data_IF_950899758293
#
_entry.id   IF_950899758293
#
_cell.length_a   1.000
_cell.length_b   1.000
_cell.length_c   1.000
_cell.angle_alpha   90.00
_cell.angle_beta   90.00
_cell.angle_gamma   90.00
#
_symmetry.space_group_name_H-M   'P 1'
#
loop_
_entity.id
_entity.type
_entity.pdbx_description
1 polymer ?
#
# COMPACT_ATOMS: atom_id res chain seq x y z
N UNK A 1 8.94 -19.65 -7.41
CA UNK A 1 7.52 -19.99 -7.55
C UNK A 1 7.12 -19.87 -5.86
N UNK A 2 6.81 -19.44 -5.40
CA UNK A 2 5.87 -19.76 -3.94
C UNK A 2 4.57 -19.36 -4.85
N UNK A 3 3.56 -20.75 -4.90
CA UNK A 3 2.58 -20.73 -5.52
C UNK A 3 1.71 -20.84 -3.75
N UNK A 4 0.42 -19.98 -3.59
CA UNK A 4 -0.54 -20.27 -2.68
C UNK A 4 -0.85 -21.14 -2.65
N UNK A 5 -1.01 -22.78 -2.45
CA UNK A 5 -1.68 -23.80 -2.75
C UNK A 5 -2.35 -24.60 -1.92
N UNK A 6 -3.76 -23.86 -2.32
CA UNK A 6 -4.89 -24.08 -1.90
C UNK A 6 -5.47 -25.73 -2.16
N UNK A 7 -5.46 -26.83 -1.86
CA UNK A 7 -6.02 -27.83 -1.93
C UNK A 7 -7.11 -28.51 -1.06
N UNK A 8 -8.17 -29.07 -0.96
CA UNK A 8 -9.09 -29.90 -0.55
C UNK A 8 -8.51 -30.99 0.00
N UNK A 9 -8.17 -31.49 0.46
CA UNK A 9 -8.33 -33.10 1.54
C UNK A 9 -7.06 -33.00 2.55
N UNK A 10 -6.96 -33.45 3.70
CA UNK A 10 -6.17 -34.01 4.67
C UNK A 10 -5.52 -32.64 5.34
N UNK A 11 -5.60 -32.80 6.90
CA UNK A 11 -5.33 -31.79 7.84
C UNK A 11 -4.19 -31.12 7.43
N UNK A 12 -4.00 -29.90 6.26
CA UNK A 12 -3.36 -29.36 5.88
C UNK A 12 -2.81 -28.37 6.93
N UNK A 13 -0.82 -28.62 7.93
CA UNK A 13 -0.94 -27.26 7.90
C UNK A 13 -0.36 -26.67 6.85
N UNK A 14 -1.24 -25.51 6.54
CA UNK A 14 -0.57 -24.56 5.73
C UNK A 14 0.27 -23.54 6.48
N UNK A 15 0.94 -23.45 5.27
CA UNK A 15 2.40 -22.46 5.48
C UNK A 15 2.63 -21.33 4.36
N UNK A 16 2.60 -20.15 5.20
CA UNK A 16 3.07 -19.06 4.07
C UNK A 16 4.43 -18.06 4.84
N UNK A 17 5.41 -18.17 3.64
CA UNK A 17 6.80 -17.79 4.17
C UNK A 17 6.70 -16.48 4.00
N UNK A 18 6.86 -15.71 5.47
CA UNK A 18 7.18 -14.25 5.49
C UNK A 18 8.34 -13.96 6.00
N UNK A 19 8.89 -12.66 4.85
CA UNK A 19 10.51 -12.61 5.05
C UNK A 19 11.65 -13.81 5.42
N UNK A 20 11.25 -14.74 4.86
CA UNK A 20 11.85 -16.31 4.66
C UNK A 20 11.94 -17.27 6.09
N UNK A 21 10.73 -16.32 6.61
CA UNK A 21 10.61 -17.61 7.67
C UNK A 21 8.98 -18.22 7.66
N UNK A 22 8.93 -19.55 7.73
CA UNK A 22 7.51 -20.27 7.59
C UNK A 22 6.96 -19.93 8.71
N UNK A 23 5.80 -19.64 8.58
CA UNK A 23 4.80 -19.08 9.58
C UNK A 23 3.27 -20.18 9.18
N UNK A 24 2.88 -20.79 10.38
CA UNK A 24 2.05 -21.92 10.53
C UNK A 24 0.56 -21.07 10.75
N UNK A 25 -0.23 -21.52 9.63
CA UNK A 25 -1.64 -21.24 10.19
C UNK A 25 -2.59 -22.07 10.20
N UNK A 26 -3.48 -21.27 11.26
CA UNK A 26 -4.29 -22.07 12.34
C UNK A 26 -5.36 -22.88 11.59
N UNK A 27 -5.46 -24.21 11.81
CA UNK A 27 -6.96 -24.19 11.49
C UNK A 27 -8.06 -23.40 11.13
N UNK A 28 -8.48 -22.25 12.33
CA UNK A 28 -9.18 -21.57 11.79
C UNK A 28 -9.12 -20.19 11.01
N UNK A 29 -7.51 -20.11 11.26
CA UNK A 29 -7.08 -19.15 9.54
C UNK A 29 -7.29 -19.86 8.39
N UNK A 30 -6.97 -20.82 8.23
CA UNK A 30 -6.89 -21.81 7.22
C UNK A 30 -8.86 -21.99 6.69
N UNK A 31 -9.98 -21.98 7.68
CA UNK A 31 -10.82 -21.61 6.88
C UNK A 31 -11.27 -20.40 6.77
N UNK A 32 -11.14 -19.17 7.37
CA UNK A 32 -10.95 -17.94 7.00
C UNK A 32 -10.54 -17.40 5.53
N UNK A 33 -9.22 -17.86 5.36
CA UNK A 33 -8.95 -18.14 3.55
C UNK A 33 -9.64 -18.80 3.04
N UNK A 34 -9.89 -20.07 2.90
CA UNK A 34 -11.48 -21.06 2.11
C UNK A 34 -12.49 -20.04 1.91
N UNK A 35 -12.93 -19.18 2.91
CA UNK A 35 -14.14 -18.23 2.99
C UNK A 35 -13.87 -16.87 1.92
N UNK A 36 -12.63 -16.46 2.36
CA UNK A 36 -12.27 -15.16 1.77
C UNK A 36 -11.67 -15.19 0.53
N UNK A 37 -11.34 -16.80 -0.06
CA UNK A 37 -10.58 -16.82 -1.21
C UNK A 37 -11.94 -17.39 -2.38
N UNK A 38 -13.16 -18.30 -1.59
CA UNK A 38 -14.03 -18.56 -2.29
C UNK A 38 -14.75 -17.70 -2.88
N UNK A 39 -15.70 -18.14 -4.05
CA UNK A 39 -16.83 -17.69 -5.05
C UNK A 39 -17.77 -17.10 -4.05
N UNK A 40 -18.21 -16.06 -2.90
CA UNK A 40 -18.41 -15.80 -2.28
C UNK A 40 -18.78 -14.58 -2.04
N UNK A 41 -20.18 -13.38 -2.67
CA UNK A 41 -20.12 -12.43 -2.96
C UNK A 41 -20.07 -11.80 -1.78
N UNK A 42 -20.21 -11.94 0.02
CA UNK A 42 -20.20 -11.40 0.93
C UNK A 42 -19.39 -12.54 1.89
N UNK A 43 -18.30 -12.74 2.56
CA UNK A 43 -17.36 -13.11 3.46
C UNK A 43 -17.53 -12.16 5.11
N UNK A 44 -17.73 -12.61 5.79
CA UNK A 44 -17.27 -11.86 7.03
C UNK A 44 -16.81 -13.22 7.85
N UNK A 45 -15.28 -12.81 8.62
CA UNK A 45 -14.45 -12.83 9.21
C UNK A 45 -14.45 -12.65 10.76
N UNK A 46 -14.60 -13.48 11.57
CA UNK A 46 -14.12 -12.78 13.13
C UNK A 46 -13.51 -13.23 13.50
N UNK A 47 -12.49 -12.72 14.46
CA UNK A 47 -11.27 -13.08 15.89
C UNK A 47 -10.73 -12.11 16.57
N UNK A 48 -10.61 -12.67 17.59
CA UNK A 48 -10.13 -11.63 18.93
C UNK A 48 -9.18 -11.00 18.42
N UNK A 49 -8.49 -10.06 19.58
CA UNK A 49 -7.17 -9.13 19.41
C UNK A 49 -6.34 -10.57 19.56
N UNK A 50 -5.08 -10.15 18.89
CA UNK A 50 -4.07 -11.20 18.58
C UNK A 50 -4.31 -12.64 17.45
N UNK A 51 -5.70 -12.47 17.52
CA UNK A 51 -5.70 -13.89 16.37
C UNK A 51 -5.10 -13.62 14.78
N UNK A 52 -4.00 -13.07 14.43
CA UNK A 52 -4.00 -12.65 13.12
C UNK A 52 -4.21 -11.92 12.05
N UNK A 53 -5.53 -11.18 12.19
CA UNK A 53 -6.53 -11.22 11.35
C UNK A 53 -5.99 -10.33 10.09
N UNK A 54 -4.39 -9.43 10.80
CA UNK A 54 -4.20 -8.70 9.41
C UNK A 54 -3.64 -9.39 8.66
N UNK A 55 -2.94 -10.71 8.98
CA UNK A 55 -2.28 -11.61 8.06
C UNK A 55 -3.15 -12.20 7.39
N UNK A 56 -4.14 -12.70 7.90
CA UNK A 56 -5.13 -13.69 7.46
C UNK A 56 -5.95 -12.44 6.03
N UNK A 57 -6.07 -11.71 6.07
CA UNK A 57 -6.78 -10.13 5.26
C UNK A 57 -5.84 -9.84 4.21
N UNK A 58 -4.16 -9.92 4.60
CA UNK A 58 -3.63 -9.85 3.63
C UNK A 58 -2.83 -10.71 2.72
N UNK A 59 -3.52 -12.01 3.58
CA UNK A 59 -3.33 -13.34 2.19
C UNK A 59 -4.40 -13.32 1.59
N UNK A 60 -5.63 -12.97 1.48
CA UNK A 60 -7.32 -12.92 0.96
C UNK A 60 -6.78 -11.66 -0.06
N UNK A 61 -5.89 -10.68 0.14
CA UNK A 61 -5.88 -9.30 -1.15
C UNK A 61 -5.21 -9.75 -1.76
N UNK A 62 -3.80 -10.19 -0.98
CA UNK A 62 -2.78 -10.97 -2.45
C UNK A 62 -3.31 -12.41 -2.82
N UNK A 63 -3.71 -12.98 -2.28
CA UNK A 63 -4.88 -14.30 -3.37
C UNK A 63 -5.63 -13.92 -4.62
N UNK A 64 -6.37 -12.96 -4.19
CA UNK A 64 -7.26 -12.45 -5.04
C UNK A 64 -6.54 -11.67 -5.78
N UNK A 65 -5.59 -11.01 -6.00
CA UNK A 65 -4.44 -9.99 -6.55
C UNK A 65 -3.83 -11.00 -7.50
N UNK A 66 -3.22 -12.04 -6.85
CA UNK A 66 -2.80 -13.01 -7.75
C UNK A 66 -3.44 -13.79 -8.79
N UNK A 67 -4.66 -13.90 -8.61
CA UNK A 67 -6.12 -14.15 -9.62
C UNK A 67 -6.34 -13.62 -10.50
N UNK A 68 -6.08 -12.12 -10.67
CA UNK A 68 -6.18 -11.06 -11.74
C UNK A 68 -7.02 -9.99 -11.28
N UNK A 69 -7.67 -10.43 -10.20
CA UNK A 69 -8.46 -9.47 -9.22
C UNK A 69 -8.29 -8.12 -9.05
N UNK A 70 -8.84 -6.93 -9.22
CA UNK A 70 -8.33 -5.65 -8.60
C UNK A 70 -8.99 -5.41 -7.05
N UNK A 71 -8.21 -5.45 -6.09
CA UNK A 71 -8.53 -5.54 -4.70
C UNK A 71 -7.94 -4.14 -4.49
N UNK A 72 -9.21 -3.99 -3.34
CA UNK A 72 -9.30 -2.62 -2.68
C UNK A 72 -9.13 -3.18 -1.28
N UNK A 73 -8.47 -2.51 -0.27
CA UNK A 73 -8.48 -2.69 0.63
C UNK A 73 -8.61 -1.50 1.60
N UNK A 74 -9.72 -1.56 2.58
CA UNK A 74 -9.85 -0.36 3.14
C UNK A 74 -9.72 -0.74 4.87
N UNK A 75 -9.65 0.21 6.02
CA UNK A 75 -9.52 0.13 6.94
C UNK A 75 -9.88 1.48 7.84
N UNK A 76 -10.57 1.82 8.92
CA UNK A 76 -11.13 2.66 9.83
C UNK A 76 -10.20 3.57 10.09
N UNK A 77 -8.86 3.17 9.81
CA UNK A 77 -7.50 4.37 10.37
C UNK A 77 -6.44 4.07 9.01
N UNK A 78 -5.53 4.82 9.31
CA UNK A 78 -4.60 4.84 8.12
C UNK A 78 -3.39 3.73 8.86
N UNK A 79 -3.14 3.56 10.14
CA UNK A 79 -2.15 2.88 10.37
C UNK A 79 -2.90 1.05 10.48
N UNK A 80 -3.95 1.24 10.55
CA UNK A 80 -4.41 -0.40 10.05
C UNK A 80 -4.47 -0.51 8.64
N UNK A 81 -4.56 0.29 7.56
CA UNK A 81 -4.27 0.34 6.01
C UNK A 81 -2.81 0.14 6.04
N UNK A 82 -1.62 0.69 6.72
CA UNK A 82 -0.03 0.64 6.84
C UNK A 82 -0.27 -0.45 6.92
N UNK A 83 -0.51 -1.52 8.18
CA UNK A 83 -0.26 -2.52 8.79
C UNK A 83 -0.47 -3.66 7.58
N UNK A 84 -1.76 -3.87 7.17
CA UNK A 84 -1.98 -4.39 5.92
C UNK A 84 -0.88 -4.42 5.03
N UNK A 85 -0.79 -3.54 4.25
CA UNK A 85 -0.25 -3.37 3.33
C UNK A 85 1.68 -3.87 3.46
N UNK A 86 2.31 -3.05 5.05
CA UNK A 86 3.75 -3.76 5.21
C UNK A 86 3.61 -5.39 5.17
N UNK A 87 2.22 -5.97 5.64
CA UNK A 87 2.04 -7.53 6.02
C UNK A 87 2.22 -8.30 4.58
N UNK A 88 1.22 -7.68 3.73
CA UNK A 88 1.47 -8.26 2.31
C UNK A 88 2.80 -7.71 1.43
N UNK A 89 3.67 -6.21 1.82
CA UNK A 89 4.99 -6.91 1.20
C UNK A 89 5.60 -7.61 1.93
N UNK A 90 5.38 -8.46 3.20
CA UNK A 90 6.41 -8.97 3.64
C UNK A 90 6.18 -10.54 3.23
N UNK A 91 5.28 -10.75 2.62
CA UNK A 91 4.54 -12.05 2.00
C UNK A 91 5.43 -12.35 1.01
N UNK A 92 6.49 -13.71 0.97
CA UNK A 92 7.57 -13.74 0.08
C UNK A 92 6.50 -14.48 -1.42
N UNK A 93 6.92 -14.69 -2.43
CA UNK A 93 6.53 -14.80 -3.53
C UNK A 93 5.75 -13.73 -4.32
N UNK A 94 4.69 -12.90 -3.45
CA UNK A 94 3.75 -12.02 -4.20
C UNK A 94 4.69 -10.60 -4.47
N UNK A 95 5.54 -10.50 -4.81
CA UNK A 95 6.70 -9.74 -5.17
C UNK A 95 6.20 -8.70 -6.55
N UNK A 96 5.27 -9.38 -7.16
CA UNK A 96 5.02 -8.97 -8.43
C UNK A 96 3.70 -7.87 -8.69
N UNK A 97 3.35 -8.70 -7.19
CA UNK A 97 1.50 -7.29 -7.82
C UNK A 97 2.11 -6.10 -7.06
N UNK A 98 1.45 -5.48 -8.32
CA UNK A 98 0.92 -3.99 -8.24
C UNK A 98 0.55 -3.20 -6.95
N UNK A 99 1.32 -2.74 -6.08
CA UNK A 99 0.52 -2.48 -4.74
C UNK A 99 0.99 -0.88 -4.72
N UNK A 100 -0.57 -0.19 -4.47
CA UNK A 100 0.17 1.83 -4.00
C UNK A 100 -0.90 1.61 -2.88
N UNK A 101 -0.98 2.70 -1.98
CA UNK A 101 -1.53 2.85 -1.04
C UNK A 101 -1.94 4.33 -1.02
N UNK A 102 -3.17 4.70 -0.96
CA UNK A 102 -3.39 6.49 -0.96
C UNK A 102 -3.50 6.77 0.64
N UNK A 103 -3.12 8.01 0.49
CA UNK A 103 -2.77 8.74 1.78
C UNK A 103 -3.27 10.19 1.28
N UNK A 104 -4.44 10.50 2.23
CA UNK A 104 -4.45 12.03 1.87
C UNK A 104 -3.30 13.07 2.51
N UNK A 105 -2.97 14.11 2.38
CA UNK A 105 -1.93 14.98 2.45
C UNK A 105 -2.19 15.55 4.00
N UNK A 106 -3.32 15.53 4.52
CA UNK A 106 -3.44 16.04 5.93
C UNK A 106 -3.44 14.67 6.80
N UNK A 107 -3.56 13.15 6.35
CA UNK A 107 -3.29 12.72 7.01
C UNK A 107 -1.68 12.33 6.82
N UNK A 108 -0.92 12.60 6.00
CA UNK A 108 0.41 12.37 5.88
C UNK A 108 1.17 13.17 6.62
N UNK A 109 0.95 14.40 6.73
CA UNK A 109 1.43 15.24 7.79
C UNK A 109 1.08 14.95 9.43
N UNK A 110 0.10 13.73 9.81
CA UNK A 110 -0.52 13.24 11.55
C UNK A 110 0.40 11.48 11.18
N UNK A 111 0.72 11.08 9.88
CA UNK A 111 0.89 9.85 9.91
C UNK A 111 2.28 9.32 9.95
N UNK A 112 2.48 8.94 11.05
CA UNK A 112 4.05 7.74 11.49
C UNK A 112 4.31 6.61 10.81
N UNK A 113 3.56 6.11 9.86
CA UNK A 113 3.17 5.00 9.28
C UNK A 113 3.40 4.84 7.83
N UNK A 114 4.50 5.42 6.91
CA UNK A 114 4.59 5.32 5.86
C UNK A 114 4.95 4.42 5.42
N UNK A 115 4.95 4.22 4.00
CA UNK A 115 5.06 3.04 3.34
C UNK A 115 5.62 3.01 1.94
N UNK A 116 6.83 2.41 1.68
CA UNK A 116 7.60 2.88 0.19
C UNK A 116 6.63 2.54 -0.61
N UNK A 117 4.77 1.56 -0.85
CA UNK A 117 4.09 2.02 -2.30
C UNK A 117 3.02 2.86 -1.50
N UNK A 118 3.38 3.68 -0.76
CA UNK A 118 2.36 5.03 -0.48
C UNK A 118 2.69 5.96 -1.99
N UNK A 119 1.15 5.78 -2.38
CA UNK A 119 1.13 6.68 -3.84
C UNK A 119 2.11 7.78 -3.91
N UNK A 120 2.22 8.69 -3.00
CA UNK A 120 3.06 9.73 -3.06
C UNK A 120 4.23 9.78 -2.70
N UNK A 121 5.06 8.89 -2.66
CA UNK A 121 6.21 8.01 -2.47
C UNK A 121 6.61 7.70 -3.92
N UNK A 122 5.85 6.68 -4.89
CA UNK A 122 5.58 5.97 -5.94
C UNK A 122 6.18 7.10 -6.87
N UNK A 123 4.53 8.35 -6.98
CA UNK A 123 4.56 9.10 -7.88
C UNK A 123 5.87 10.05 -7.78
N UNK A 124 6.47 10.48 -6.50
CA UNK A 124 7.52 11.53 -6.07
C UNK A 124 8.93 10.80 -7.03
N UNK A 125 9.26 9.54 -6.56
CA UNK A 125 10.22 8.84 -7.07
C UNK A 125 10.08 7.57 -9.05
N UNK A 126 8.64 8.19 -9.63
CA UNK A 126 8.59 7.52 -10.66
C UNK A 126 9.11 8.27 -11.90
N UNK A 127 9.66 9.02 -11.87
CA UNK A 127 10.80 9.71 -12.87
C UNK A 127 12.34 9.20 -12.76
N UNK A 128 12.37 8.86 -11.72
CA UNK A 128 14.10 8.33 -11.14
C UNK A 128 14.17 7.06 -11.37
N UNK A 129 12.73 5.76 -10.90
CA UNK A 129 12.89 4.31 -11.17
C UNK A 129 12.82 4.11 -12.57
N UNK A 130 12.16 5.17 -13.30
CA UNK A 130 11.96 4.57 -14.94
C UNK A 130 12.48 5.36 -15.99
N UNK A 131 13.46 6.44 -15.85
CA UNK A 131 14.29 7.00 -16.44
C UNK A 131 14.81 7.06 -17.41
N UNK A 132 14.65 5.49 -18.14
CA UNK A 132 15.15 4.87 -18.97
C UNK A 132 14.23 4.34 -20.25
N UNK A 133 12.85 4.28 -19.56
CA UNK A 133 11.50 4.12 -20.24
C UNK A 133 10.42 5.49 -20.57
N UNK A 134 11.10 6.35 -20.14
CA UNK A 134 9.79 7.60 -20.07
C UNK A 134 10.71 8.61 -21.12
N UNK A 135 9.89 9.11 -21.84
CA UNK A 135 9.80 10.48 -23.15
C UNK A 135 10.89 11.49 -22.28
N UNK A 136 11.51 12.35 -23.11
CA UNK A 136 11.86 13.18 -22.47
C UNK A 136 10.67 14.42 -22.08
N UNK A 137 9.46 14.44 -22.19
CA UNK A 137 8.57 14.77 -22.03
C UNK A 137 7.81 14.17 -20.42
N UNK A 138 7.87 13.15 -20.75
CA UNK A 138 7.49 12.60 -18.91
C UNK A 138 8.32 12.57 -17.91
N UNK A 139 9.60 12.56 -18.65
CA UNK A 139 10.70 13.15 -17.30
C UNK A 139 10.61 14.49 -17.22
N UNK A 140 10.12 15.27 -18.05
CA UNK A 140 9.75 16.82 -17.06
C UNK A 140 8.79 16.74 -16.01
N UNK A 141 7.55 16.16 -16.84
CA UNK A 141 6.82 15.69 -15.99
C UNK A 141 6.82 15.63 -14.73
N UNK A 142 7.23 14.41 -14.43
CA UNK A 142 7.83 13.96 -13.26
C UNK A 142 8.39 14.70 -12.78
N UNK A 143 9.63 15.38 -12.99
CA UNK A 143 10.28 16.56 -12.45
C UNK A 143 9.64 17.58 -11.50
N UNK A 144 8.99 18.07 -12.44
CA UNK A 144 8.09 18.82 -11.99
C UNK A 144 6.67 18.59 -11.19
N UNK A 145 6.23 17.67 -11.20
CA UNK A 145 5.77 16.94 -9.77
C UNK A 145 6.11 16.88 -8.78
N UNK A 146 7.34 16.36 -9.06
CA UNK A 146 8.33 16.32 -7.57
C UNK A 146 8.55 17.27 -6.91
N UNK A 147 8.72 18.68 -8.04
CA UNK A 147 9.16 19.78 -7.31
C UNK A 147 8.11 20.41 -6.66
N UNK A 148 7.00 20.08 -7.25
CA UNK A 148 5.56 20.91 -6.57
C UNK A 148 5.19 19.76 -5.14
N UNK A 149 5.62 18.68 -5.20
CA UNK A 149 5.07 18.28 -3.75
C UNK A 149 6.40 18.41 -3.42
N UNK A 150 7.55 18.67 -3.42
CA UNK A 150 8.22 18.95 -2.27
C UNK A 150 8.27 20.44 -1.67
N UNK A 151 7.55 21.53 -2.13
CA UNK A 151 7.36 22.59 -2.15
C UNK A 151 6.00 22.51 -1.13
N UNK A 152 4.81 21.70 -1.56
CA UNK A 152 3.77 21.63 -0.94
C UNK A 152 3.94 20.80 0.49
N UNK A 153 4.87 19.93 0.40
CA UNK A 153 5.34 19.10 1.99
C UNK A 153 5.79 19.71 2.77
N UNK A 154 6.52 21.11 2.57
CA UNK A 154 7.09 21.87 3.41
C UNK A 154 6.46 22.80 3.97
N UNK A 155 5.25 23.53 3.13
CA UNK A 155 4.19 24.26 3.84
C UNK A 155 3.08 23.65 4.94
N UNK A 156 3.11 22.30 4.25
CA UNK A 156 2.19 21.39 4.97
C UNK A 156 2.91 21.12 6.67
N UNK A 157 4.08 21.03 6.49
CA UNK A 157 4.77 20.66 7.63
C UNK A 157 5.44 21.99 9.16
N UNK A 158 5.11 23.06 7.95
CA UNK A 158 5.35 24.84 8.52
C UNK A 158 4.38 25.60 7.76
N UNK A 159 3.40 25.79 8.50
CA UNK A 159 1.98 26.91 8.30
C UNK A 159 2.70 28.41 7.98
N UNK A 160 3.67 28.33 8.87
CA UNK A 160 4.23 29.93 9.49
C UNK A 160 4.90 30.30 8.19
N UNK A 161 5.83 29.54 7.38
CA UNK A 161 6.30 30.23 6.04
C UNK A 161 5.48 31.00 5.29
N UNK A 162 3.86 30.55 4.88
CA UNK A 162 3.30 31.33 3.95
C UNK A 162 2.94 32.58 4.33
N UNK A 163 3.98 33.32 5.69
CA UNK A 163 4.30 34.56 6.12
C UNK A 163 4.59 35.72 5.40
N UNK A 164 5.90 34.41 5.00
CA UNK A 164 7.01 35.24 4.82
C UNK A 164 7.97 35.15 3.22
N UNK A 165 6.46 34.56 2.46
CA UNK A 165 6.86 33.83 1.23
C UNK A 165 7.14 35.39 -0.15
N UNK A 166 8.15 35.76 -0.92
CA UNK A 166 7.85 36.08 -1.69
C UNK A 166 7.36 35.87 -3.22
N UNK A 167 6.73 36.82 -3.53
CA UNK A 167 5.35 37.00 -4.57
C UNK A 167 5.57 35.74 -5.48
N UNK A 168 6.83 35.60 -5.72
CA UNK A 168 7.47 34.29 -6.70
C UNK A 168 6.66 32.43 -6.35
N UNK A 169 7.11 32.63 -4.77
CA UNK A 169 6.54 31.60 -4.14
C UNK A 169 5.20 31.28 -3.37
N UNK A 170 4.45 32.45 -3.92
CA UNK A 170 2.97 32.30 -3.71
C UNK A 170 1.84 31.70 -4.69
N UNK A 171 2.86 32.34 -6.22
CA UNK A 171 2.49 31.88 -7.28
C UNK A 171 2.68 29.97 -7.29
N UNK A 172 3.73 30.04 -6.83
CA UNK A 172 4.74 28.42 -7.16
C UNK A 172 3.35 27.66 -6.19
N UNK A 173 2.73 28.58 -5.27
CA UNK A 173 2.24 27.10 -4.24
C UNK A 173 0.68 27.51 -5.17
N UNK A 174 0.07 28.61 -5.40
CA UNK A 174 -1.04 28.70 -6.19
C UNK A 174 -0.98 27.40 -7.04
N UNK A 175 -0.02 27.32 -7.63
CA UNK A 175 0.19 26.24 -9.18
C UNK A 175 0.08 24.99 -9.00
N UNK A 176 0.57 24.60 -7.24
CA UNK A 176 0.74 22.89 -7.09
C UNK A 176 -0.48 22.67 -6.63
N UNK A 177 -1.29 23.55 -5.66
CA UNK A 177 -2.93 23.08 -6.01
C UNK A 177 -3.97 22.34 -6.92
N UNK A 178 -3.48 23.00 -8.05
CA UNK A 178 -4.08 22.57 -9.31
C UNK A 178 -3.55 21.13 -9.72
N UNK A 179 -3.05 20.63 -9.18
CA UNK A 179 -2.33 19.02 -9.44
C UNK A 179 -2.36 18.26 -8.43
#
# INVERSE_FOLDING_TARGET
>A
MASIHLYPDRPRIYRCSIKGKDVEISPDQCKALELGLGYYPIAAIYGPSGTGKTLVGALIAAGSAERGDTVVVTADNNYAVAQITETILSIDGIQNLGIVRYVSDTAATENNASTQVDLDSVLENLGDIYFDQLSAWELEMCRKFKQERMILKEYLQDPDRGLFMAEQEKEDYMISEEY
#
